data_IF_448710417428
#
_entry.id   IF_448710417428
#
_cell.length_a   1.000
_cell.length_b   1.000
_cell.length_c   1.000
_cell.angle_alpha   90.00
_cell.angle_beta   90.00
_cell.angle_gamma   90.00
#
_symmetry.space_group_name_H-M   'P 1'
#
loop_
_entity.id
_entity.type
_entity.pdbx_description
1 polymer ?
#
# COMPACT_ATOMS: atom_id res chain seq x y z
N UNK A 1 -1.41 7.76 -0.95
CA UNK A 1 -1.23 8.74 0.53
C UNK A 1 0.57 8.48 0.87
N UNK A 2 1.27 9.49 2.08
CA UNK A 2 2.56 8.84 1.94
C UNK A 2 2.85 7.63 3.00
N UNK A 3 3.52 7.15 3.34
CA UNK A 3 3.98 6.53 4.57
C UNK A 3 5.62 7.14 4.90
N UNK A 4 4.70 8.14 5.87
CA UNK A 4 5.39 8.98 6.87
C UNK A 4 6.49 9.22 7.43
N UNK A 5 6.66 8.18 8.31
CA UNK A 5 7.94 7.87 8.99
C UNK A 5 9.30 7.09 8.49
N UNK A 6 9.30 6.46 7.26
CA UNK A 6 10.53 6.02 6.88
C UNK A 6 11.72 6.78 6.98
N UNK A 7 12.70 6.15 7.66
CA UNK A 7 13.70 6.91 7.65
C UNK A 7 14.84 5.98 7.21
N UNK A 8 15.02 4.65 6.99
CA UNK A 8 15.95 3.61 7.10
C UNK A 8 15.01 2.61 5.89
N UNK A 9 16.04 1.94 5.12
CA UNK A 9 15.73 0.55 4.41
C UNK A 9 15.96 -0.39 4.77
N UNK A 10 15.16 -1.64 4.66
CA UNK A 10 14.72 -2.47 5.47
C UNK A 10 16.06 -3.49 3.91
N UNK A 11 16.69 -3.86 4.58
CA UNK A 11 17.48 -5.07 3.15
C UNK A 11 16.56 -6.22 2.87
N UNK A 12 15.69 -6.54 3.51
CA UNK A 12 14.91 -7.76 3.23
C UNK A 12 13.77 -7.51 2.24
N UNK A 13 13.40 -5.74 2.34
CA UNK A 13 12.47 -5.57 1.35
C UNK A 13 12.59 -5.19 -0.14
N UNK A 14 11.91 -5.22 -1.02
CA UNK A 14 12.61 -5.26 -2.43
C UNK A 14 12.25 -3.98 -2.66
N UNK A 15 13.27 -3.13 -3.05
CA UNK A 15 13.51 -1.40 -3.01
C UNK A 15 13.11 -1.14 -4.50
N UNK A 16 12.31 -2.03 -5.41
CA UNK A 16 11.55 -1.64 -6.71
C UNK A 16 10.02 -1.36 -6.50
N UNK A 17 9.69 -1.84 -5.35
CA UNK A 17 8.14 -1.61 -5.19
C UNK A 17 8.36 -0.14 -4.62
N UNK A 18 7.36 0.74 -5.00
CA UNK A 18 6.73 2.09 -4.64
C UNK A 18 5.82 2.56 -3.30
N UNK A 19 6.72 2.38 -2.01
CA UNK A 19 6.25 2.86 -0.93
C UNK A 19 5.48 4.27 -0.27
N UNK A 20 5.41 5.01 -1.94
CA UNK A 20 5.54 6.38 -1.29
C UNK A 20 5.74 7.34 -0.31
N UNK A 21 7.27 7.10 0.25
CA UNK A 21 8.13 7.45 1.46
C UNK A 21 7.59 9.11 1.74
N UNK A 22 7.48 9.17 2.80
CA UNK A 22 7.61 10.76 3.09
C UNK A 22 6.84 11.98 2.37
N UNK A 23 6.45 11.61 1.27
CA UNK A 23 6.18 12.59 0.24
C UNK A 23 4.87 12.57 -1.02
N UNK A 24 3.59 12.58 -0.59
CA UNK A 24 2.63 12.56 -1.73
C UNK A 24 2.73 12.27 -3.07
N UNK A 25 2.56 10.74 -3.55
CA UNK A 25 2.71 10.85 -5.28
C UNK A 25 1.37 10.89 -6.02
N UNK A 26 1.12 12.03 -7.19
CA UNK A 26 -0.15 11.99 -7.90
C UNK A 26 -0.44 11.08 -8.78
N UNK A 27 -0.82 9.78 -8.74
CA UNK A 27 -1.23 8.86 -9.72
C UNK A 27 -3.07 8.78 -10.10
N UNK A 28 -2.85 8.13 -11.12
CA UNK A 28 -4.72 7.88 -11.73
C UNK A 28 -4.70 6.48 -11.24
N UNK A 29 -5.53 6.11 -10.01
CA UNK A 29 -5.69 4.77 -9.71
C UNK A 29 -7.08 4.66 -9.80
N UNK A 30 -6.92 3.08 -10.64
CA UNK A 30 -8.29 2.54 -11.19
C UNK A 30 -8.29 1.48 -10.54
N UNK A 31 -7.56 1.09 -9.70
CA UNK A 31 -8.21 0.00 -8.24
C UNK A 31 -6.98 0.00 -7.35
N UNK A 32 -7.51 -0.03 -6.10
CA UNK A 32 -7.14 -0.46 -5.22
C UNK A 32 -7.38 -1.75 -4.25
N UNK A 33 -6.31 -2.08 -3.42
CA UNK A 33 -6.38 -3.17 -2.61
C UNK A 33 -6.32 -3.14 -1.06
N UNK A 34 -6.75 -2.93 0.13
CA UNK A 34 -6.67 -2.68 1.50
C UNK A 34 -6.56 -4.40 1.86
N UNK A 35 -5.12 -5.02 2.27
CA UNK A 35 -5.13 -6.01 3.16
C UNK A 35 -4.87 -5.81 4.74
N UNK A 36 -5.39 -6.78 5.35
CA UNK A 36 -5.65 -6.75 7.04
C UNK A 36 -5.27 -7.92 7.07
N UNK A 37 -4.19 -8.37 7.93
CA UNK A 37 -3.28 -9.55 8.66
C UNK A 37 -3.50 -9.23 10.11
N UNK A 38 -4.12 -9.67 11.30
CA UNK A 38 -4.76 -10.53 12.49
C UNK A 38 -3.74 -11.21 13.36
N UNK A 39 -3.87 -11.28 14.37
CA UNK A 39 -3.09 -12.10 15.49
C UNK A 39 -3.92 -13.26 15.09
N UNK A 40 -3.66 -14.52 15.15
CA UNK A 40 -4.15 -15.81 15.12
C UNK A 40 -4.20 -16.41 13.78
N UNK A 41 -4.03 -15.15 13.02
CA UNK A 41 -4.05 -15.98 11.26
C UNK A 41 -5.39 -15.63 10.62
N UNK A 42 -6.01 -13.68 10.86
CA UNK A 42 -7.01 -13.46 10.66
C UNK A 42 -6.81 -12.78 9.42
N UNK A 43 -6.80 -13.11 7.77
CA UNK A 43 -6.45 -12.59 6.69
C UNK A 43 -7.86 -11.94 6.47
N UNK A 44 -7.63 -10.77 5.89
CA UNK A 44 -8.66 -9.88 4.93
C UNK A 44 -7.94 -9.12 4.03
N UNK A 45 -8.83 -9.27 2.71
CA UNK A 45 -8.31 -8.20 1.50
C UNK A 45 -9.63 -7.58 1.18
N UNK A 46 -9.85 -6.25 0.48
CA UNK A 46 -11.19 -5.60 -0.14
C UNK A 46 -10.35 -4.97 -1.11
N UNK A 47 -10.73 -5.51 -2.23
CA UNK A 47 -10.66 -4.94 -3.63
C UNK A 47 -11.71 -3.78 -3.88
N UNK A 48 -11.49 -2.41 -4.43
CA UNK A 48 -12.10 -1.62 -5.08
C UNK A 48 -11.78 -1.14 -6.04
N UNK A 49 -12.74 -0.72 -7.37
CA UNK A 49 -12.45 -0.41 -8.46
C UNK A 49 -13.19 0.68 -8.47
N UNK A 50 -12.54 1.95 -9.20
CA UNK A 50 -13.28 3.08 -9.59
C UNK A 50 -14.71 2.41 -10.60
N UNK A 51 -15.67 2.86 -10.24
CA UNK A 51 -17.00 2.20 -10.66
C UNK A 51 -17.44 3.14 -12.06
N UNK A 52 -17.78 2.31 -13.12
CA UNK A 52 -17.92 2.70 -14.06
C UNK A 52 -19.36 2.14 -14.83
N UNK A 53 -20.13 2.47 -15.37
CA UNK A 53 -21.64 2.53 -15.75
C UNK A 53 -21.53 1.64 -17.13
#
# INVERSE_FOLDING_TARGET
PPTINHFTDDPEIDPKLNFTFNKAQKRKVRAAISNTFGFGGHNASVIFKKYED
#
